data_IF_340113192952
#
_entry.id   IF_340113192952
#
_cell.length_a   1.000
_cell.length_b   1.000
_cell.length_c   1.000
_cell.angle_alpha   90.00
_cell.angle_beta   90.00
_cell.angle_gamma   90.00
#
_symmetry.space_group_name_H-M   'P 1'
#
loop_
_entity.id
_entity.type
_entity.pdbx_description
1 polymer ?
#
# COMPACT_ATOMS: atom_id res chain seq x y z
N UNK A 1 17.34 3.14 -18.81
CA UNK A 1 17.60 1.93 -20.10
C UNK A 1 19.24 1.85 -19.12
N UNK A 2 18.84 -0.06 -19.08
CA UNK A 2 20.27 -0.29 -18.92
C UNK A 2 21.39 -0.38 -19.39
N UNK A 3 22.40 -0.45 -19.66
CA UNK A 3 23.99 0.30 -20.14
C UNK A 3 24.05 -0.79 -20.88
N UNK A 4 23.06 -1.83 -21.66
CA UNK A 4 23.19 -2.73 -22.88
C UNK A 4 22.31 -2.68 -23.07
N UNK A 5 20.78 -2.60 -22.92
CA UNK A 5 20.25 -2.56 -23.82
C UNK A 5 19.90 -1.93 -25.30
N UNK A 6 19.21 -2.56 -26.25
CA UNK A 6 19.00 -1.82 -27.51
C UNK A 6 17.38 -1.43 -27.62
N UNK A 7 16.23 -1.97 -26.30
CA UNK A 7 15.28 -1.67 -26.28
C UNK A 7 14.80 -0.78 -24.70
N UNK A 8 14.04 -0.31 -24.35
CA UNK A 8 13.76 -0.30 -22.89
C UNK A 8 13.25 -1.08 -22.02
N UNK A 9 13.25 -1.26 -21.17
CA UNK A 9 12.67 -2.44 -20.21
C UNK A 9 11.65 -1.94 -19.91
N UNK A 10 10.66 -3.10 -20.25
CA UNK A 10 9.04 -3.16 -20.41
C UNK A 10 8.23 -3.70 -19.78
N UNK A 11 9.05 -4.80 -18.45
CA UNK A 11 8.09 -5.59 -17.69
C UNK A 11 9.60 -5.96 -16.28
N UNK A 12 8.44 -6.05 -15.46
CA UNK A 12 9.69 -6.67 -14.03
C UNK A 12 8.84 -8.07 -13.89
N UNK A 13 9.59 -9.21 -13.80
CA UNK A 13 9.29 -10.19 -13.05
C UNK A 13 9.55 -10.94 -11.58
N UNK A 14 8.31 -10.95 -11.07
CA UNK A 14 8.43 -10.99 -9.72
C UNK A 14 7.85 -12.18 -8.74
N UNK A 15 8.61 -12.79 -7.68
CA UNK A 15 8.11 -13.95 -7.38
C UNK A 15 5.92 -13.82 -7.63
N UNK A 16 6.04 -15.40 -7.85
CA UNK A 16 4.42 -15.87 -7.70
C UNK A 16 3.75 -15.81 -6.25
N UNK A 17 2.97 -15.59 -5.94
CA UNK A 17 2.19 -15.85 -5.02
C UNK A 17 0.46 -16.39 -4.81
N UNK A 18 0.89 -17.46 -4.50
CA UNK A 18 -0.67 -18.16 -4.33
C UNK A 18 -1.44 -16.85 -4.26
N UNK A 19 -2.69 -17.16 -5.10
CA UNK A 19 -3.99 -17.56 -4.33
C UNK A 19 -4.06 -15.62 -3.16
N UNK A 20 -3.14 -14.58 -3.92
CA UNK A 20 -2.86 -13.27 -3.42
C UNK A 20 -4.43 -12.39 -3.98
N UNK A 21 -4.73 -11.95 -2.88
CA UNK A 21 -5.91 -10.85 -3.75
C UNK A 21 -6.28 -9.94 -2.63
N UNK A 22 -6.29 -8.55 -3.45
CA UNK A 22 -6.84 -7.00 -2.64
C UNK A 22 -7.30 -7.21 -0.95
N UNK A 23 -7.08 -7.03 -0.17
CA UNK A 23 -7.85 -6.98 1.26
C UNK A 23 -8.95 -6.00 0.87
N UNK A 24 -9.95 -6.65 1.51
CA UNK A 24 -11.31 -6.68 1.72
C UNK A 24 -12.08 -7.11 2.45
N UNK A 25 -13.52 -7.01 2.56
CA UNK A 25 -14.39 -7.36 3.76
C UNK A 25 -14.22 -8.58 4.28
N UNK A 26 -13.83 -10.04 2.95
CA UNK A 26 -14.26 -11.54 3.00
C UNK A 26 -13.02 -12.06 3.33
N UNK A 27 -11.50 -11.27 3.46
CA UNK A 27 -10.48 -11.47 3.91
C UNK A 27 -9.75 -10.71 5.18
N UNK A 28 -10.89 -10.17 5.44
CA UNK A 28 -10.47 -9.06 6.89
C UNK A 28 -9.87 -10.30 7.93
N UNK A 29 -8.56 -8.94 8.53
CA UNK A 29 -8.53 -9.38 9.90
C UNK A 29 -7.85 -8.43 10.34
N UNK A 30 -7.46 -8.43 11.57
CA UNK A 30 -6.85 -7.22 12.65
C UNK A 30 -5.79 -7.54 12.37
N UNK A 31 -4.90 -8.54 12.37
CA UNK A 31 -3.62 -8.72 11.90
C UNK A 31 -3.14 -8.46 10.63
N UNK A 32 -3.59 -8.76 9.89
CA UNK A 32 -3.32 -8.10 8.29
C UNK A 32 -3.80 -6.70 8.44
N UNK A 33 -4.37 -5.36 8.99
CA UNK A 33 -3.88 -4.50 9.32
C UNK A 33 -2.78 -3.70 9.68
N UNK A 34 -2.84 -4.89 11.07
CA UNK A 34 -1.25 -4.29 11.96
C UNK A 34 -0.43 -4.48 10.68
N UNK A 35 -0.47 -5.00 10.06
CA UNK A 35 0.72 -6.06 9.07
C UNK A 35 0.71 -5.25 7.95
N UNK A 36 0.33 -4.19 7.61
CA UNK A 36 0.29 -3.59 6.54
C UNK A 36 0.42 -2.02 6.92
N UNK A 37 0.09 -1.56 7.91
CA UNK A 37 0.63 -0.65 8.94
C UNK A 37 2.40 -0.50 9.17
N UNK A 38 2.68 -1.56 9.44
CA UNK A 38 3.94 -1.98 9.52
C UNK A 38 4.95 -1.78 8.44
N UNK A 39 4.71 -2.34 7.32
CA UNK A 39 5.13 -2.13 6.24
C UNK A 39 4.98 -0.85 5.50
N UNK A 40 4.15 0.05 5.75
CA UNK A 40 4.39 1.55 5.67
C UNK A 40 5.47 2.01 6.36
N UNK A 41 5.12 1.96 7.62
CA UNK A 41 6.04 2.30 8.26
C UNK A 41 7.63 1.78 7.58
N UNK A 42 7.96 0.81 7.46
CA UNK A 42 9.16 0.50 6.75
C UNK A 42 9.67 0.84 5.72
N UNK A 43 8.62 1.30 4.75
CA UNK A 43 8.80 1.63 3.33
C UNK A 43 8.90 3.35 3.76
N UNK A 44 8.43 3.80 4.81
CA UNK A 44 8.84 5.19 4.98
C UNK A 44 10.30 5.42 5.93
N UNK A 45 10.63 4.10 6.84
CA UNK A 45 12.19 4.30 7.44
C UNK A 45 12.94 3.97 6.47
N UNK A 46 12.79 3.26 5.35
CA UNK A 46 13.62 3.11 4.04
C UNK A 46 13.86 4.38 2.87
N UNK A 47 13.01 5.40 3.41
CA UNK A 47 13.14 6.92 2.93
C UNK A 47 12.19 6.49 1.70
N UNK A 48 11.45 5.91 1.73
CA UNK A 48 10.39 5.90 0.84
C UNK A 48 8.89 6.27 0.49
N UNK A 49 8.50 7.11 -0.19
CA UNK A 49 6.88 7.13 -0.13
C UNK A 49 6.29 6.24 -0.90
N UNK A 50 5.16 5.79 -0.84
CA UNK A 50 4.64 5.05 -1.95
C UNK A 50 3.72 5.80 -2.87
N UNK A 51 3.16 6.91 -2.00
CA UNK A 51 1.75 8.08 -3.23
C UNK A 51 0.61 7.17 -3.63
N UNK A 52 0.18 6.05 -3.30
CA UNK A 52 -0.72 5.36 -3.38
C UNK A 52 -1.17 4.47 -2.54
N UNK A 53 -2.82 5.35 -1.81
CA UNK A 53 -3.00 4.73 -0.53
C UNK A 53 -4.46 3.32 -1.32
N UNK A 54 -4.08 3.07 -2.09
CA UNK A 54 -5.44 2.41 -2.70
C UNK A 54 -5.18 0.93 -2.33
N UNK A 55 -6.57 0.23 -1.94
CA UNK A 55 -6.70 -1.22 -1.56
C UNK A 55 -6.11 -2.16 -2.75
N UNK A 56 -6.53 -1.69 -3.42
CA UNK A 56 -5.35 -2.66 -4.97
C UNK A 56 -4.43 -2.76 -4.87
N UNK A 57 -3.40 -2.18 -4.03
CA UNK A 57 -2.10 -2.07 -4.02
C UNK A 57 -1.85 -2.82 -2.44
N UNK A 58 -2.61 -3.33 -1.81
CA UNK A 58 -2.57 -4.31 -0.65
C UNK A 58 -3.18 -5.19 -0.38
N UNK A 59 -2.03 -6.10 -0.47
CA UNK A 59 -2.45 -7.71 -1.17
C UNK A 59 -2.56 -8.78 0.24
N UNK A 60 -2.70 -9.55 0.32
CA UNK A 60 -3.10 -10.97 1.34
C UNK A 60 -2.87 -12.23 0.41
N UNK A 61 -2.30 -12.98 0.87
CA UNK A 61 -2.26 -14.38 0.71
C UNK A 61 -2.85 -15.29 2.08
N UNK A 62 -3.87 -15.76 2.70
CA UNK A 62 -4.22 -16.40 3.47
C UNK A 62 -3.54 -17.82 3.42
N UNK A 63 -3.29 -18.60 2.40
CA UNK A 63 -2.87 -19.62 2.44
C UNK A 63 -1.31 -20.02 2.79
N UNK A 64 -0.76 -18.78 2.49
CA UNK A 64 0.56 -18.57 2.56
C UNK A 64 1.09 -17.66 4.12
N UNK A 65 -0.22 -16.99 4.68
CA UNK A 65 0.08 -16.46 5.38
C UNK A 65 0.82 -15.17 4.94
N UNK A 66 0.81 -14.41 3.95
CA UNK A 66 1.51 -12.93 3.30
C UNK A 66 0.67 -11.64 3.69
N UNK A 67 1.16 -10.79 3.62
CA UNK A 67 0.72 -9.55 3.58
C UNK A 67 1.83 -8.76 2.80
N UNK A 68 1.29 -7.98 2.06
CA UNK A 68 2.40 -7.18 0.47
C UNK A 68 1.98 -6.14 0.39
N UNK A 69 2.82 -4.95 0.15
CA UNK A 69 2.43 -3.67 -0.65
C UNK A 69 2.99 -3.40 -1.91
N UNK A 70 1.83 -3.55 -3.13
CA UNK A 70 2.48 -3.54 -4.53
C UNK A 70 2.60 -2.30 -5.04
N UNK A 71 2.89 -2.58 -5.98
CA UNK A 71 2.62 -1.06 -7.44
C UNK A 71 3.69 0.49 -6.64
N UNK A 72 4.76 0.52 -6.70
CA UNK A 72 5.81 1.65 -6.48
C UNK A 72 5.87 2.35 -7.61
N UNK A 73 4.71 2.83 -8.96
CA UNK A 73 4.88 3.51 -9.80
C UNK A 73 5.41 4.97 -9.49
N UNK A 74 4.31 5.13 -8.67
CA UNK A 74 3.91 6.70 -8.29
C UNK A 74 5.21 6.49 -6.63
N UNK A 75 5.73 6.00 -6.27
CA UNK A 75 6.66 6.05 -5.52
C UNK A 75 7.54 7.16 -5.66
N UNK A 76 8.63 8.29 -4.43
CA UNK A 76 9.60 8.78 -4.50
C UNK A 76 10.30 8.67 -3.40
N UNK A 77 11.42 8.33 -4.02
CA UNK A 77 12.72 8.30 -2.69
C UNK A 77 13.37 9.78 -2.61
N UNK A 78 13.58 9.98 -1.10
CA UNK A 78 14.23 10.73 -0.51
C UNK A 78 15.33 10.74 -0.18
N UNK A 79 16.30 11.36 -1.11
CA UNK A 79 18.02 11.34 -1.44
C UNK A 79 18.65 12.54 -0.43
N UNK A 80 17.69 13.36 0.20
CA UNK A 80 18.72 14.21 1.23
C UNK A 80 18.97 13.60 2.50
N UNK A 81 19.59 14.09 3.45
CA UNK A 81 19.78 13.05 4.74
C UNK A 81 18.82 13.67 5.85
N UNK A 82 17.66 14.27 5.70
CA UNK A 82 16.70 14.68 6.11
C UNK A 82 15.69 15.17 5.23
N UNK A 83 14.20 14.97 5.50
CA UNK A 83 12.96 15.28 4.56
C UNK A 83 12.91 16.89 4.58
N UNK A 84 12.53 17.30 3.68
CA UNK A 84 12.12 18.45 3.75
C UNK A 84 10.71 18.96 4.53
N UNK A 85 10.37 20.17 4.40
CA UNK A 85 8.73 19.64 5.49
C UNK A 85 7.43 19.46 4.35
N UNK A 86 7.66 19.70 3.16
CA UNK A 86 6.90 19.21 1.89
C UNK A 86 6.70 17.53 1.92
N UNK A 87 8.07 16.98 2.13
CA UNK A 87 8.46 15.78 2.48
C UNK A 87 7.46 15.00 3.98
N UNK A 88 7.66 15.74 4.93
CA UNK A 88 7.24 15.42 6.16
C UNK A 88 5.70 15.42 5.75
N UNK A 89 5.17 16.39 5.55
CA UNK A 89 3.74 16.54 4.72
C UNK A 89 3.25 15.47 4.47
N UNK A 90 3.93 14.85 3.47
CA UNK A 90 3.51 13.53 2.17
C UNK A 90 3.92 12.46 3.60
N UNK A 91 4.65 12.22 3.90
CA UNK A 91 4.38 10.95 4.82
C UNK A 91 3.44 11.31 5.80
N UNK A 92 3.54 12.28 6.35
CA UNK A 92 2.10 12.49 7.41
C UNK A 92 0.59 12.04 6.83
N UNK A 93 0.62 12.88 6.12
CA UNK A 93 -1.20 12.61 5.15
C UNK A 93 -0.96 11.36 4.85
N UNK A 94 0.25 10.18 4.42
CA UNK A 94 0.47 8.56 4.01
C UNK A 94 -0.03 8.21 4.94
N UNK A 95 0.56 8.55 6.28
CA UNK A 95 0.22 7.74 7.60
C UNK A 95 -1.36 7.94 7.99
N UNK A 96 -1.79 9.41 8.31
CA UNK A 96 -3.57 9.61 8.04
C UNK A 96 -4.37 9.12 7.50
N UNK A 97 -3.70 8.54 6.16
CA UNK A 97 -4.58 8.23 5.36
C UNK A 97 -4.98 6.54 5.72
N UNK A 98 -3.07 5.54 5.96
CA UNK A 98 -3.50 4.22 6.64
C UNK A 98 -4.02 4.01 7.71
N UNK A 99 -3.92 5.25 8.76
CA UNK A 99 -4.82 5.09 9.94
C UNK A 99 -6.18 4.79 9.54
N UNK A 100 -6.57 5.99 8.91
CA UNK A 100 -7.94 6.51 8.68
C UNK A 100 -8.41 5.02 7.96
N UNK A 101 -7.88 3.80 6.94
CA UNK A 101 -8.49 2.89 6.74
C UNK A 101 -8.94 1.95 7.41
N UNK A 102 -7.13 1.43 8.00
CA UNK A 102 -7.35 0.70 9.16
C UNK A 102 -8.63 0.78 10.27
N UNK A 103 -9.03 2.07 10.57
CA UNK A 103 -9.98 2.32 11.30
C UNK A 103 -11.60 2.14 10.99
N UNK A 104 -11.58 2.46 9.62
CA UNK A 104 -12.57 2.26 8.37
C UNK A 104 -13.23 1.18 8.29
N UNK A 105 -12.15 0.26 7.98
CA UNK A 105 -12.36 -0.91 7.64
C UNK A 105 -12.88 -2.19 8.69
N UNK A 106 -11.88 -1.56 10.33
CA UNK A 106 -12.82 -2.63 10.94
C UNK A 106 -14.11 -1.93 11.28
N UNK A 107 -14.94 -0.78 11.11
CA UNK A 107 -15.81 -0.39 11.59
C UNK A 107 -16.40 -1.19 9.83
N UNK A 108 -16.40 -1.16 8.78
CA UNK A 108 -17.11 -1.83 7.78
C UNK A 108 -17.38 -3.28 8.00
N UNK A 109 -16.20 -4.01 8.41
CA UNK A 109 -16.20 -5.39 8.68
C UNK A 109 -17.44 -6.04 10.11
N UNK A 110 -17.23 -4.83 10.95
CA UNK A 110 -18.25 -4.92 12.57
C UNK A 110 -19.30 -4.80 12.01
N UNK A 111 -19.77 -3.99 10.87
CA UNK A 111 -21.73 -3.92 10.11
C UNK A 111 -21.91 -4.86 8.79
N UNK A 112 -20.35 -5.10 8.95
CA UNK A 112 -20.53 -6.36 6.91
C UNK A 112 -21.31 -5.31 6.04
N UNK A 113 -20.75 -4.02 6.10
CA UNK A 113 -20.90 -3.33 4.75
C UNK A 113 -19.66 -2.46 4.95
N UNK A 114 -19.50 -1.99 3.36
CA UNK A 114 -18.35 -1.29 2.97
C UNK A 114 -18.94 -0.03 2.38
N UNK A 115 -18.71 1.03 3.43
CA UNK A 115 -19.16 2.18 2.84
C UNK A 115 -18.37 3.32 4.05
N UNK A 116 -17.59 2.98 4.50
CA UNK A 116 -16.40 4.53 5.57
C UNK A 116 -15.07 4.28 4.21
N UNK A 117 -14.75 3.01 4.11
CA UNK A 117 -13.89 2.66 3.19
C UNK A 117 -13.55 2.60 1.82
N UNK A 118 -15.54 2.80 1.34
CA UNK A 118 -15.36 2.36 0.47
C UNK A 118 -14.81 3.50 -0.82
N UNK A 119 -14.28 4.63 -0.49
CA UNK A 119 -13.19 5.31 -1.92
C UNK A 119 -11.92 5.10 -1.89
N UNK A 120 -11.72 3.73 -0.96
CA UNK A 120 -10.22 3.26 -1.56
C UNK A 120 -10.10 2.15 -2.30
N UNK A 121 -11.59 1.83 -2.61
CA UNK A 121 -11.86 0.82 -3.63
C UNK A 121 -12.08 0.67 -4.95
N UNK A 122 -13.33 1.99 -5.13
CA UNK A 122 -13.64 2.96 -6.15
C UNK A 122 -13.84 3.76 -6.59
N UNK A 123 -12.96 4.78 -5.55
CA UNK A 123 -13.04 6.14 -6.20
C UNK A 123 -11.70 6.56 -6.82
N UNK A 124 -11.85 6.77 -7.87
CA UNK A 124 -10.73 7.63 -8.81
C UNK A 124 -10.21 8.60 -8.47
N UNK A 125 -9.08 8.83 -7.78
CA UNK A 125 -8.80 10.34 -7.59
C UNK A 125 -7.85 11.17 -9.00
N UNK A 126 -8.73 11.34 -9.95
CA UNK A 126 -8.34 11.81 -11.10
C UNK A 126 -7.49 12.97 -10.97
#
# INVERSE_FOLDING_TARGET
MFLGDKLPPNAVLIEYIPNMQPIDLSNFSKQYLLELRHILHDIHQARVLHGDPKSRNMMISREQDRVLRIDFDSAQIFSEDSLTPRQETWVKEEIEMMEYFVEALVQDYEEGKLHRAYSYYYDWFI
#
